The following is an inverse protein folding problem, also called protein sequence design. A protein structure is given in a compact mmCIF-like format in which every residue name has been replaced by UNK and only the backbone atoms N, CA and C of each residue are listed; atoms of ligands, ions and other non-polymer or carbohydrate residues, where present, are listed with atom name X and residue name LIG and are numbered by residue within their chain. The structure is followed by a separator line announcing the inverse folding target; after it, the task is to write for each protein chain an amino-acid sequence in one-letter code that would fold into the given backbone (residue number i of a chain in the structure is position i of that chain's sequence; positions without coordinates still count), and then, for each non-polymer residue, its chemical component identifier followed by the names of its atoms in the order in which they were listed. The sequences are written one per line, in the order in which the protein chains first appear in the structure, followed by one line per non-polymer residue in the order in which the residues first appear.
data_IF_529248611123
#
_entry.id   IF_529248611123
#
_cell.length_a   1.000
_cell.length_b   1.000
_cell.length_c   1.000
_cell.angle_alpha   90.00
_cell.angle_beta   90.00
_cell.angle_gamma   90.00
#
_symmetry.space_group_name_H-M   'P 1'
#
loop_
_entity.id
_entity.type
_entity.pdbx_description
1 polymer ?
#
# COMPACT_ATOMS: atom_id res chain seq x y z
N UNK A 1 71.19 6.75 -3.46
CA UNK A 1 70.64 5.53 -2.90
C UNK A 1 70.16 5.58 -1.62
N UNK A 2 68.88 5.56 -1.08
CA UNK A 2 68.30 4.55 -1.23
C UNK A 2 66.51 5.08 -1.48
N UNK A 3 65.70 4.69 -1.51
CA UNK A 3 64.09 5.43 -1.66
C UNK A 3 63.08 5.50 -0.29
N UNK A 4 62.20 6.28 -0.93
CA UNK A 4 61.00 6.48 -0.62
C UNK A 4 60.08 5.62 0.38
N UNK A 5 59.48 5.68 1.59
CA UNK A 5 57.94 4.89 1.39
C UNK A 5 57.23 6.61 2.06
N UNK A 6 56.29 6.53 1.60
CA UNK A 6 55.19 6.82 2.19
C UNK A 6 53.89 6.11 3.49
N UNK A 7 54.18 6.74 4.18
CA UNK A 7 52.99 6.26 5.15
C UNK A 7 51.80 6.87 5.63
N UNK A 8 50.67 6.71 4.86
CA UNK A 8 49.29 7.28 4.85
C UNK A 8 48.63 6.53 6.21
N UNK A 9 48.51 7.03 7.72
CA UNK A 9 48.00 6.50 8.55
C UNK A 9 46.60 7.77 8.31
N UNK A 10 45.82 6.40 8.33
CA UNK A 10 44.24 6.26 8.00
C UNK A 10 43.80 7.41 9.59
N UNK A 11 43.12 7.78 8.95
CA UNK A 11 41.27 8.57 9.56
C UNK A 11 40.95 7.15 10.60
N UNK A 12 40.91 7.13 11.87
CA UNK A 12 39.76 6.03 11.91
C UNK A 12 38.76 6.15 11.71
N UNK A 13 37.62 5.37 10.69
CA UNK A 13 36.95 4.96 10.19
C UNK A 13 35.74 4.98 11.23
N UNK A 14 35.06 5.78 11.63
CA UNK A 14 33.57 5.62 12.09
C UNK A 14 33.02 3.70 11.87
N UNK A 15 33.73 2.79 12.51
CA UNK A 15 32.78 1.94 13.31
C UNK A 15 31.96 2.12 14.35
N UNK A 16 31.02 2.47 14.21
CA UNK A 16 29.80 2.66 15.02
C UNK A 16 29.90 1.15 15.51
N UNK A 17 30.30 0.65 16.89
CA UNK A 17 30.13 -0.80 17.57
C UNK A 17 28.83 -0.73 17.55
N UNK A 18 27.93 -1.32 17.18
CA UNK A 18 26.88 -1.70 17.63
C UNK A 18 26.53 -2.00 18.85
N UNK A 19 26.26 -1.40 20.09
CA UNK A 19 26.96 -1.30 21.38
C UNK A 19 25.77 -2.41 21.97
N UNK A 20 26.47 -3.88 22.08
CA UNK A 20 25.99 -4.37 22.70
C UNK A 20 24.62 -4.79 23.87
N UNK A 21 23.73 -4.84 23.40
CA UNK A 21 22.32 -4.89 23.75
C UNK A 21 22.17 -5.98 24.70
N UNK A 22 21.99 -4.89 25.89
CA UNK A 22 22.09 -5.88 27.59
C UNK A 22 20.54 -6.20 27.62
N UNK A 23 20.09 -7.58 28.52
CA UNK A 23 18.59 -7.83 28.30
C UNK A 23 17.64 -6.66 29.13
N UNK A 24 18.11 -5.62 29.62
CA UNK A 24 17.38 -4.46 30.25
C UNK A 24 16.97 -4.05 28.67
N UNK A 25 17.85 -3.05 28.06
CA UNK A 25 18.04 -2.40 27.14
C UNK A 25 16.87 -3.15 26.08
N UNK A 26 16.75 -4.58 25.89
CA UNK A 26 16.50 -5.44 25.23
C UNK A 26 15.13 -5.05 25.56
N UNK A 27 14.46 -5.33 26.59
CA UNK A 27 13.23 -5.35 27.14
C UNK A 27 12.68 -3.98 26.94
N UNK A 28 13.27 -2.91 27.25
CA UNK A 28 13.15 -1.63 27.16
C UNK A 28 12.89 -1.47 25.51
N UNK A 29 13.50 -1.55 24.87
CA UNK A 29 13.24 -1.86 23.17
C UNK A 29 11.98 -2.20 23.14
N UNK A 30 11.78 -3.69 23.57
CA UNK A 30 10.60 -4.01 23.10
C UNK A 30 9.16 -3.51 23.28
N UNK A 31 9.16 -2.93 25.10
CA UNK A 31 8.12 -2.14 25.23
C UNK A 31 7.81 -1.01 24.86
N UNK A 32 8.80 -0.36 24.21
CA UNK A 32 9.00 1.46 23.38
C UNK A 32 8.10 0.84 22.17
N UNK A 33 8.48 -0.97 21.12
CA UNK A 33 7.79 -1.11 20.18
C UNK A 33 6.28 -1.42 20.24
N UNK A 34 6.27 -1.94 21.23
CA UNK A 34 4.88 -2.82 22.00
C UNK A 34 3.32 -1.25 21.71
N UNK A 35 4.28 -0.49 21.83
CA UNK A 35 3.54 1.08 22.35
C UNK A 35 3.17 1.68 20.98
N UNK A 36 4.09 1.42 20.01
CA UNK A 36 4.02 1.89 19.00
C UNK A 36 3.28 1.00 17.83
N UNK A 37 3.30 0.16 17.99
CA UNK A 37 2.35 -1.26 17.59
C UNK A 37 1.06 -1.10 18.10
N UNK A 38 0.43 -0.95 19.13
CA UNK A 38 -0.78 -0.83 19.63
C UNK A 38 -1.47 0.44 19.22
N UNK A 39 -0.16 1.94 18.44
CA UNK A 39 -1.12 3.13 17.83
C UNK A 39 -0.71 2.72 16.41
N UNK A 40 -0.67 1.50 16.18
CA UNK A 40 -1.04 1.36 14.39
C UNK A 40 0.61 2.14 14.11
N UNK A 41 1.83 2.91 14.95
CA UNK A 41 2.86 3.30 13.92
C UNK A 41 3.72 2.34 13.44
N UNK A 42 3.26 1.18 12.63
CA UNK A 42 3.95 0.37 12.11
C UNK A 42 5.15 0.77 11.79
N UNK A 43 5.41 1.63 11.05
CA UNK A 43 6.71 2.13 10.12
C UNK A 43 7.76 1.85 11.25
N UNK A 44 7.59 2.85 12.38
CA UNK A 44 8.11 3.01 13.29
C UNK A 44 8.52 2.12 14.34
N UNK A 45 8.01 1.32 14.48
CA UNK A 45 7.73 -0.03 15.45
C UNK A 45 8.57 -1.20 14.85
N UNK A 46 8.72 -1.45 13.27
CA UNK A 46 9.20 -2.49 13.23
C UNK A 46 10.77 -2.22 13.50
N UNK A 47 11.45 -1.10 12.94
CA UNK A 47 13.00 -0.80 13.07
C UNK A 47 13.06 -1.34 14.68
N UNK A 48 12.77 -0.61 15.50
CA UNK A 48 12.26 -1.02 17.15
C UNK A 48 12.43 -2.38 17.57
N UNK A 49 11.58 -3.37 17.00
CA UNK A 49 11.06 -4.58 16.80
C UNK A 49 12.57 -5.09 16.30
N UNK A 50 12.93 -5.00 15.27
CA UNK A 50 14.26 -5.37 14.64
C UNK A 50 15.49 -5.85 15.62
N UNK A 51 15.37 -4.23 15.99
CA UNK A 51 16.81 -4.32 16.92
C UNK A 51 16.66 -5.09 18.38
N UNK A 52 15.43 -5.23 18.73
CA UNK A 52 14.78 -6.01 20.46
C UNK A 52 15.33 -7.64 19.80
N UNK A 53 15.38 -8.10 18.19
CA UNK A 53 15.16 -9.05 17.51
C UNK A 53 16.62 -9.54 18.36
N UNK A 54 18.15 -8.77 18.42
CA UNK A 54 19.28 -9.08 18.54
C UNK A 54 19.60 -9.30 19.71
N UNK A 55 19.07 -8.95 20.91
CA UNK A 55 19.00 -8.83 22.15
C UNK A 55 19.56 -10.54 22.51
N UNK A 56 20.15 -10.32 23.91
CA UNK A 56 20.53 -11.86 24.17
C UNK A 56 19.22 -13.24 25.02
N UNK A 57 17.86 -11.86 25.22
CA UNK A 57 17.00 -13.34 25.70
C UNK A 57 15.98 -13.37 24.77
N UNK A 58 16.31 -15.12 24.41
CA UNK A 58 15.90 -15.78 23.39
C UNK A 58 14.60 -15.22 23.02
N UNK A 59 13.47 -15.71 24.00
CA UNK A 59 11.76 -15.15 24.25
C UNK A 59 11.28 -14.08 23.16
N UNK A 60 12.24 -12.38 23.98
CA UNK A 60 12.02 -11.47 23.77
C UNK A 60 12.69 -11.20 21.59
N UNK A 61 13.49 -12.08 21.90
CA UNK A 61 13.95 -12.11 20.35
C UNK A 61 13.12 -12.80 19.54
N UNK A 62 12.50 -13.96 19.61
CA UNK A 62 11.54 -14.50 18.84
C UNK A 62 10.16 -13.59 18.76
N UNK A 63 9.58 -13.20 20.16
CA UNK A 63 8.87 -12.57 19.68
C UNK A 63 9.19 -11.12 19.11
N UNK A 64 10.23 -10.48 18.97
CA UNK A 64 10.28 -9.32 18.55
C UNK A 64 10.59 -9.07 16.90
N UNK A 65 11.00 -10.57 16.62
CA UNK A 65 10.90 -10.97 14.79
C UNK A 65 9.46 -11.13 14.46
N UNK A 66 8.68 -12.02 15.26
CA UNK A 66 7.49 -12.07 14.91
C UNK A 66 6.69 -10.62 14.56
N UNK A 67 6.66 -9.76 15.59
CA UNK A 67 6.28 -8.18 15.60
C UNK A 67 6.71 -7.90 14.21
N UNK A 68 8.38 -7.54 14.04
CA UNK A 68 8.39 -6.88 12.89
C UNK A 68 8.26 -7.10 11.29
N UNK A 69 7.35 -8.95 11.86
CA UNK A 69 7.17 -9.46 10.35
C UNK A 69 6.00 -8.84 10.26
N UNK A 70 4.78 -8.59 11.35
CA UNK A 70 3.58 -7.96 11.32
C UNK A 70 3.64 -6.55 11.03
N UNK A 71 4.29 -5.82 11.71
CA UNK A 71 4.48 -4.72 11.19
C UNK A 71 4.86 -4.51 9.58
N UNK A 72 5.85 -5.50 8.99
CA UNK A 72 6.05 -5.66 7.46
C UNK A 72 4.76 -5.47 6.94
N UNK A 73 4.58 -6.37 7.34
CA UNK A 73 2.86 -7.17 6.88
C UNK A 73 1.87 -5.89 6.51
N UNK A 74 1.50 -5.55 7.32
CA UNK A 74 0.60 -4.38 7.91
C UNK A 74 1.12 -2.92 7.10
N UNK A 75 2.49 -2.65 7.05
CA UNK A 75 3.07 -1.60 5.74
C UNK A 75 2.73 -1.74 4.44
N UNK A 76 2.78 -3.46 3.79
CA UNK A 76 2.71 -3.59 2.90
C UNK A 76 1.09 -4.09 2.26
N UNK A 77 0.50 -3.84 2.94
CA UNK A 77 -1.30 -3.87 2.93
C UNK A 77 -1.57 -2.54 3.41
N UNK A 78 -0.85 -2.21 3.68
CA UNK A 78 -1.02 -0.17 3.61
C UNK A 78 -2.11 0.20 2.70
N UNK A 79 -3.19 0.52 2.59
CA UNK A 79 -4.37 0.82 1.59
C UNK A 79 -4.08 2.12 0.47
N UNK A 80 -3.64 1.81 -0.55
CA UNK A 80 -3.32 2.58 -1.45
C UNK A 80 -4.26 4.10 -0.73
N UNK A 81 -3.33 4.95 -0.88
CA UNK A 81 -3.77 6.56 -0.49
C UNK A 81 -4.30 6.72 -1.78
N UNK A 82 -5.52 6.26 -2.20
CA UNK A 82 -6.40 6.62 -2.74
C UNK A 82 -6.76 8.40 -3.03
N UNK A 83 -5.96 9.27 -3.57
CA UNK A 83 -6.28 10.84 -3.35
C UNK A 83 -7.21 11.48 -4.60
N UNK A 84 -6.64 11.00 -6.31
CA UNK A 84 -7.21 11.31 -6.94
C UNK A 84 -8.43 10.39 -7.64
N UNK A 85 -9.05 11.35 -8.41
CA UNK A 85 -9.76 10.67 -9.45
C UNK A 85 -9.39 9.35 -9.96
N UNK A 86 -8.40 9.16 -11.14
CA UNK A 86 -7.90 8.11 -11.04
C UNK A 86 -7.29 7.13 -10.16
N UNK A 87 -6.86 7.42 -9.19
CA UNK A 87 -6.55 6.45 -8.07
C UNK A 87 -8.00 5.34 -7.68
N UNK A 88 -8.75 6.31 -8.09
CA UNK A 88 -9.86 5.35 -6.97
C UNK A 88 -10.61 5.00 -8.35
N UNK A 89 -10.84 5.42 -9.79
CA UNK A 89 -10.90 4.47 -11.17
C UNK A 89 -10.30 3.51 -10.74
N UNK A 90 -9.09 3.22 -10.69
CA UNK A 90 -7.98 1.95 -11.18
C UNK A 90 -7.86 1.04 -9.87
N UNK A 91 -8.23 1.30 -8.93
CA UNK A 91 -8.16 0.66 -7.85
C UNK A 91 -10.37 -0.13 -7.79
N UNK A 92 -11.19 0.66 -8.54
CA UNK A 92 -12.15 -0.05 -8.88
C UNK A 92 -12.26 -0.83 -10.25
N UNK A 93 -11.70 -0.80 -11.02
CA UNK A 93 -11.32 -1.39 -12.04
C UNK A 93 -10.56 -2.96 -11.47
N UNK A 94 -9.99 -2.75 -10.67
CA UNK A 94 -9.42 -3.89 -9.98
C UNK A 94 -10.17 -4.82 -9.07
N UNK A 95 -11.28 -4.22 -8.70
CA UNK A 95 -12.28 -4.85 -8.31
C UNK A 95 -13.33 -5.46 -8.71
N UNK A 96 -13.68 -4.67 -10.36
CA UNK A 96 -14.45 -5.06 -11.31
C UNK A 96 -14.04 -6.45 -11.79
N UNK A 97 -12.35 -6.27 -11.98
CA UNK A 97 -12.00 -7.84 -12.72
C UNK A 97 -11.56 -8.76 -11.51
N UNK A 98 -11.55 -8.49 -10.25
CA UNK A 98 -12.16 -9.53 -8.98
C UNK A 98 -13.71 -9.89 -8.92
N UNK A 99 -14.64 -8.87 -9.88
CA UNK A 99 -16.08 -9.61 -9.04
C UNK A 99 -16.80 -8.68 -8.09
N UNK A 100 -16.00 -7.97 -7.57
CA UNK A 100 -16.46 -6.80 -6.49
C UNK A 100 -17.05 -6.01 -6.71
N UNK A 101 -18.24 -6.10 -7.04
CA UNK A 101 -19.07 -4.78 -7.89
C UNK A 101 -19.04 -3.83 -7.19
N UNK A 102 -20.37 -4.12 -6.07
CA UNK A 102 -20.59 -3.33 -5.08
C UNK A 102 -19.71 -2.60 -4.11
N UNK A 103 -18.03 -2.87 -4.11
CA UNK A 103 -17.06 -1.97 -3.78
C UNK A 103 -16.61 -0.99 -5.02
N UNK A 104 -16.41 -1.82 -5.48
CA UNK A 104 -16.18 -0.93 -6.92
C UNK A 104 -17.10 -0.09 -7.48
N UNK A 105 -18.03 0.49 -7.44
CA UNK A 105 -19.44 1.35 -7.00
C UNK A 105 -18.88 2.12 -6.05
N UNK A 106 -18.47 1.86 -4.34
CA UNK A 106 -18.25 2.99 -3.73
C UNK A 106 -17.42 3.70 -4.27
N UNK A 107 -16.20 3.46 -5.18
CA UNK A 107 -15.02 4.11 -5.28
C UNK A 107 -15.23 4.48 -6.22
N UNK A 108 -15.69 4.20 -7.21
CA UNK A 108 -16.42 4.72 -8.72
C UNK A 108 -16.87 6.23 -8.62
N UNK A 109 -17.98 5.81 -7.91
CA UNK A 109 -18.99 7.14 -7.05
C UNK A 109 -18.02 8.81 -6.56
N UNK A 110 -16.38 7.67 -5.85
CA UNK A 110 -16.03 8.80 -5.20
C UNK A 110 -15.20 9.48 -6.39
N UNK A 111 -14.94 9.12 -7.85
CA UNK A 111 -14.32 9.62 -8.46
C UNK A 111 -14.66 10.45 -9.58
N UNK A 112 -16.01 10.12 -9.59
CA UNK A 112 -16.83 10.82 -9.94
C UNK A 112 -17.21 12.43 -9.32
N UNK A 113 -17.35 12.13 -8.23
CA UNK A 113 -17.55 13.18 -7.33
C UNK A 113 -16.45 14.04 -7.21
N UNK A 114 -15.00 13.49 -7.80
CA UNK A 114 -13.99 14.46 -8.03
C UNK A 114 -13.61 14.94 -9.64
N UNK A 115 -14.57 14.40 -10.38
CA UNK A 115 -14.34 15.02 -11.19
C UNK A 115 -15.12 13.70 -12.17
N UNK A 116 -16.15 14.57 -13.15
CA UNK A 116 -16.50 13.49 -14.54
C UNK A 116 -16.16 13.40 -15.51
N UNK A 117 -15.96 12.02 -15.94
CA UNK A 117 -14.78 11.59 -17.27
C UNK A 117 -15.69 10.17 -17.19
N UNK A 118 -15.37 10.29 -19.10
CA UNK A 118 -16.17 9.14 -19.73
C UNK A 118 -15.99 7.30 -19.31
N UNK A 119 -14.54 7.63 -18.94
CA UNK A 119 -13.87 6.07 -18.69
C UNK A 119 -14.72 5.76 -17.14
N UNK A 120 -14.47 6.73 -16.66
CA UNK A 120 -15.43 6.70 -15.00
C UNK A 120 -17.03 6.30 -14.69
N UNK A 121 -17.55 6.93 -16.06
CA UNK A 121 -18.85 6.77 -16.04
C UNK A 121 -18.81 5.28 -16.82
N UNK A 122 -18.28 4.80 -17.46
CA UNK A 122 -18.10 3.34 -18.20
C UNK A 122 -18.01 2.20 -17.07
N UNK A 123 -16.99 3.02 -16.58
CA UNK A 123 -16.84 1.64 -15.75
C UNK A 123 -18.26 1.50 -14.37
N UNK A 124 -18.62 2.46 -14.17
CA UNK A 124 -19.82 2.89 -13.35
C UNK A 124 -20.71 1.60 -14.09
N UNK A 125 -21.13 1.71 -15.25
CA UNK A 125 -22.46 1.04 -16.37
C UNK A 125 -21.75 -0.60 -16.32
N UNK A 126 -21.04 -0.56 -16.25
CA UNK A 126 -20.15 -1.93 -16.22
C UNK A 126 -20.60 -2.75 -14.18
N UNK A 127 -20.13 -1.91 -13.82
CA UNK A 127 -19.68 -2.23 -12.33
C UNK A 127 -21.77 -2.19 -12.08
N UNK A 128 -22.62 -1.25 -12.16
CA UNK A 128 -23.96 -1.52 -12.19
C UNK A 128 -24.83 -2.24 -12.74
N UNK A 129 -24.18 -2.71 -13.60
CA UNK A 129 -24.77 -3.58 -14.64
C UNK A 129 -24.83 -5.02 -13.81
N UNK A 130 -23.77 -5.40 -13.61
CA UNK A 130 -23.11 -6.71 -12.87
C UNK A 130 -23.30 -6.69 -11.62
N UNK A 131 -24.10 -5.82 -10.60
CA UNK A 131 -24.61 -5.49 -9.38
C UNK A 131 -26.00 -5.45 -9.82
N UNK A 132 -26.62 -5.81 -11.12
CA UNK A 132 -28.25 -5.32 -11.18
C UNK A 132 -28.66 -4.56 -10.92
N UNK A 133 -28.05 -3.11 -11.34
CA UNK A 133 -28.85 -1.74 -11.28
C UNK A 133 -28.46 -1.43 -12.46
N UNK A 134 -29.57 -2.19 -13.31
CA UNK A 134 -29.42 -1.90 -14.76
C UNK A 134 -30.18 -0.88 -15.19
N UNK A 135 -30.53 0.00 -14.45
CA UNK A 135 -31.22 1.43 -14.82
C UNK A 135 -30.30 2.41 -14.54
N UNK A 136 -29.16 2.26 -13.52
CA UNK A 136 -27.86 2.79 -13.27
C UNK A 136 -27.30 2.49 -14.82
N UNK A 137 -27.19 1.16 -14.75
CA UNK A 137 -26.12 1.03 -15.54
C UNK A 137 -26.07 1.51 -16.86
N UNK A 138 -27.54 1.97 -17.73
CA UNK A 138 -27.71 2.49 -19.30
C UNK A 138 -27.42 4.29 -18.51
N UNK A 139 -27.85 4.28 -17.74
CA UNK A 139 -27.80 5.92 -17.49
C UNK A 139 -26.39 6.34 -17.68
N UNK A 140 -25.98 5.97 -16.77
CA UNK A 140 -23.99 5.88 -16.97
C UNK A 140 -23.70 5.62 -18.58
N UNK A 141 -23.68 4.68 -19.14
CA UNK A 141 -23.13 4.06 -19.83
C UNK A 141 -23.84 5.69 -21.62
N UNK A 142 -24.85 5.71 -21.48
CA UNK A 142 -25.91 6.57 -22.24
C UNK A 142 -24.67 8.25 -22.10
N UNK A 143 -24.46 8.31 -20.43
CA UNK A 143 -23.32 9.86 -20.36
C UNK A 143 -21.97 9.22 -20.89
N UNK A 144 -21.68 8.67 -20.59
CA UNK A 144 -19.98 7.91 -21.26
C UNK A 144 -20.10 8.67 -22.16
N UNK A 145 -20.84 8.13 -23.41
CA UNK A 145 -21.24 7.78 -25.08
C UNK A 145 -21.69 9.43 -25.65
N UNK A 146 -21.83 10.29 -24.55
CA UNK A 146 -22.56 11.67 -24.55
C UNK A 146 -20.89 12.54 -24.97
N UNK A 147 -20.22 12.24 -23.91
CA UNK A 147 -18.67 12.68 -23.47
C UNK A 147 -17.87 12.45 -24.37
N UNK A 148 -17.34 11.08 -24.64
CA UNK A 148 -16.73 10.29 -25.68
C UNK A 148 -17.70 9.34 -26.77
N UNK A 149 -18.24 9.60 -27.88
CA UNK A 149 -18.71 9.01 -28.81
C UNK A 149 -17.98 7.37 -29.04
N UNK A 150 -16.50 7.28 -28.60
CA UNK A 150 -15.89 6.38 -29.21
C UNK A 150 -16.55 5.24 -27.99
N UNK A 151 -16.41 5.05 -27.01
CA UNK A 151 -17.19 4.68 -26.29
C UNK A 151 -18.13 3.55 -26.59
N UNK A 152 -19.02 4.06 -27.44
CA UNK A 152 -20.09 3.30 -28.30
C UNK A 152 -19.48 1.79 -28.95
N UNK A 153 -18.24 2.35 -29.27
CA UNK A 153 -17.64 1.09 -30.29
C UNK A 153 -17.34 0.16 -29.66
N UNK A 154 -16.88 0.98 -28.46
CA UNK A 154 -15.88 -0.26 -27.28
C UNK A 154 -16.75 -1.19 -26.57
N UNK A 155 -18.07 -0.67 -26.13
CA UNK A 155 -19.17 -1.23 -25.57
C UNK A 155 -19.74 -2.27 -25.97
N UNK A 156 -19.90 -2.26 -27.79
CA UNK A 156 -20.05 -3.09 -28.64
C UNK A 156 -19.66 -4.18 -28.66
N UNK A 157 -18.16 -4.29 -28.50
CA UNK A 157 -17.47 -5.14 -28.36
C UNK A 157 -17.20 -6.34 -27.41
N UNK A 158 -17.43 -5.27 -26.43
CA UNK A 158 -17.45 -5.83 -25.08
C UNK A 158 -17.72 -7.29 -24.53
N UNK A 159 -17.12 -7.89 -24.02
CA UNK A 159 -17.86 -9.60 -23.76
C UNK A 159 -18.94 -9.21 -22.37
N UNK A 160 -18.66 -8.05 -21.55
CA UNK A 160 -19.05 -7.72 -20.30
C UNK A 160 -20.21 -7.12 -20.45
N UNK A 161 -20.90 -6.80 -21.80
CA UNK A 161 -22.57 -6.40 -21.92
C UNK A 161 -22.88 -7.29 -23.20
N UNK A 162 -22.68 -8.50 -23.43
CA UNK A 162 -23.09 -9.70 -24.42
C UNK A 162 -23.94 -10.88 -23.43
#
# INVERSE_FOLDING_TARGET
MKKATKQVDSKPAAAKAAAVLDAKAQAELFGSAMKRFSKGEYAEAKPVFERAGEGPHLGVCESARMYARICEQRLDQAKPELQTAEDHYTYAVAMINGRRFSEALIHLHKALAMGDAAHVRYALALASGMDGDMPGAVAHLQRAVEMDPSVRSFARSDSDFQ
#
